data_IF_229412023611
#
_entry.id   IF_229412023611
#
_cell.length_a   1.000
_cell.length_b   1.000
_cell.length_c   1.000
_cell.angle_alpha   90.00
_cell.angle_beta   90.00
_cell.angle_gamma   90.00
#
_symmetry.space_group_name_H-M   'P 1'
#
loop_
_entity.id
_entity.type
_entity.pdbx_description
1 polymer ?
#
# COMPACT_ATOMS: atom_id res chain seq x y z
N UNK A 1 9.49 -30.52 -0.01
CA UNK A 1 10.92 -30.40 -0.37
C UNK A 1 10.75 -29.20 -2.06
N UNK A 2 11.13 -28.30 -1.78
CA UNK A 2 11.21 -27.02 -2.77
C UNK A 2 12.25 -26.21 -2.67
N UNK A 3 13.14 -26.31 -2.44
CA UNK A 3 14.39 -25.88 -1.96
C UNK A 3 15.05 -25.22 -3.59
N UNK A 4 14.44 -24.58 -4.33
CA UNK A 4 15.09 -24.13 -5.51
C UNK A 4 14.35 -22.81 -5.64
N UNK A 5 15.21 -21.96 -4.61
CA UNK A 5 15.57 -20.30 -5.05
C UNK A 5 16.16 -20.45 -6.36
N UNK A 6 14.77 -19.25 -7.34
CA UNK A 6 15.12 -19.32 -8.95
C UNK A 6 16.58 -18.44 -8.53
N UNK A 7 17.53 -18.76 -9.53
CA UNK A 7 18.72 -18.16 -9.66
C UNK A 7 18.43 -17.19 -10.82
N UNK A 8 18.09 -15.84 -10.50
CA UNK A 8 17.54 -15.28 -11.13
C UNK A 8 18.96 -14.71 -11.78
N UNK A 9 19.15 -15.09 -13.61
CA UNK A 9 20.24 -14.30 -13.81
C UNK A 9 20.14 -12.98 -14.33
N UNK A 10 21.76 -12.46 -14.25
CA UNK A 10 21.66 -10.78 -14.55
C UNK A 10 21.97 -10.91 -15.85
N UNK A 11 21.62 -9.68 -15.87
CA UNK A 11 21.20 -9.52 -17.46
C UNK A 11 21.80 -7.72 -17.18
N UNK A 12 22.71 -7.34 -18.91
CA UNK A 12 22.93 -5.78 -18.83
C UNK A 12 21.75 -4.99 -19.44
N UNK A 13 21.40 -3.87 -18.34
CA UNK A 13 20.29 -2.83 -18.98
C UNK A 13 20.37 -1.68 -19.00
N UNK A 14 20.41 -0.48 -19.78
CA UNK A 14 20.49 0.66 -20.07
C UNK A 14 20.09 1.48 -19.46
N UNK A 15 20.23 2.51 -18.67
CA UNK A 15 20.12 3.44 -18.00
C UNK A 15 20.24 4.95 -18.35
N UNK A 16 19.64 5.84 -18.96
CA UNK A 16 20.28 7.27 -19.31
C UNK A 16 21.79 7.04 -20.13
N UNK A 17 21.62 6.03 -20.51
CA UNK A 17 23.13 5.87 -21.79
C UNK A 17 24.27 5.01 -20.69
N UNK A 18 23.81 4.88 -19.40
CA UNK A 18 25.16 3.87 -18.29
C UNK A 18 24.12 2.55 -18.39
N UNK A 19 24.95 2.01 -18.14
CA UNK A 19 25.31 0.42 -18.22
C UNK A 19 25.44 -0.16 -16.66
N UNK A 20 24.17 -1.20 -16.40
CA UNK A 20 23.65 -1.44 -14.86
C UNK A 20 23.73 -3.06 -15.15
N UNK A 21 23.56 -4.03 -13.99
CA UNK A 21 23.31 -5.17 -13.65
C UNK A 21 22.21 -5.35 -12.85
N UNK A 22 21.40 -6.05 -13.27
CA UNK A 22 19.82 -6.05 -12.65
C UNK A 22 19.67 -7.89 -12.85
N UNK A 23 18.55 -7.86 -12.29
CA UNK A 23 18.00 -9.42 -12.28
C UNK A 23 16.74 -9.46 -13.32
N UNK A 24 16.90 -10.69 -14.58
CA UNK A 24 16.02 -10.69 -15.22
C UNK A 24 14.66 -11.06 -15.02
N UNK A 25 14.08 -10.43 -15.45
CA UNK A 25 12.22 -10.82 -14.84
C UNK A 25 11.65 -9.73 -13.30
N UNK A 26 12.70 -9.34 -12.96
CA UNK A 26 12.16 -7.87 -11.84
C UNK A 26 11.82 -6.72 -12.28
N UNK A 27 10.97 -6.34 -11.67
CA UNK A 27 10.29 -5.16 -12.01
C UNK A 27 11.25 -3.69 -12.07
N UNK A 28 10.93 -3.24 -13.01
CA UNK A 28 12.34 -2.13 -13.33
C UNK A 28 12.06 -1.22 -11.96
N UNK A 29 11.00 -0.43 -11.76
CA UNK A 29 10.87 0.04 -10.78
C UNK A 29 11.75 -0.30 -9.73
N UNK A 30 11.89 -1.32 -9.03
CA UNK A 30 12.28 -1.69 -7.98
C UNK A 30 13.96 -2.10 -8.06
N UNK A 31 14.63 -2.44 -9.37
CA UNK A 31 15.43 -1.85 -9.63
C UNK A 31 16.12 -0.21 -10.34
N UNK A 32 15.46 0.71 -10.34
CA UNK A 32 15.92 1.82 -10.35
C UNK A 32 16.37 2.29 -8.77
N UNK A 33 15.30 1.94 -8.15
CA UNK A 33 15.39 2.59 -6.58
C UNK A 33 16.72 1.85 -6.01
N UNK A 34 16.99 0.39 -6.21
CA UNK A 34 18.35 -0.44 -5.50
C UNK A 34 19.29 0.69 -6.21
N UNK A 35 19.10 1.38 -7.20
CA UNK A 35 20.50 1.59 -7.69
C UNK A 35 20.69 3.24 -7.59
N UNK A 36 19.16 3.54 -6.53
CA UNK A 36 19.42 5.26 -6.93
C UNK A 36 19.06 6.22 -7.43
N UNK A 37 18.68 5.58 -8.47
CA UNK A 37 17.44 6.77 -9.41
C UNK A 37 15.97 7.03 -9.00
N UNK A 38 16.18 8.41 -8.99
CA UNK A 38 15.32 8.83 -8.62
C UNK A 38 13.83 8.57 -9.78
N UNK A 39 12.72 7.64 -8.50
CA UNK A 39 11.65 7.44 -10.13
C UNK A 39 10.49 7.76 -8.96
N UNK A 40 9.84 8.73 -9.42
CA UNK A 40 9.31 8.88 -8.40
C UNK A 40 7.42 8.37 -8.86
N UNK A 41 6.90 7.47 -7.17
CA UNK A 41 5.47 6.21 -7.08
C UNK A 41 4.63 6.78 -6.12
N UNK A 42 3.41 6.27 -6.22
CA UNK A 42 2.80 6.95 -4.99
C UNK A 42 2.02 5.28 -4.67
N UNK A 43 1.12 4.41 -5.65
CA UNK A 43 0.85 3.45 -5.98
C UNK A 43 1.71 1.68 -6.41
N UNK A 44 2.46 2.05 -5.64
CA UNK A 44 3.57 0.74 -5.85
C UNK A 44 3.76 0.28 -4.62
N UNK A 45 3.24 -1.06 -4.44
CA UNK A 45 3.27 -1.75 -2.19
C UNK A 45 3.84 -3.31 -3.14
N UNK A 46 4.36 -3.53 -2.64
CA UNK A 46 5.07 -4.88 -2.46
C UNK A 46 4.18 -5.97 -2.55
N UNK A 47 3.20 -5.86 -1.97
CA UNK A 47 2.12 -7.36 -1.69
C UNK A 47 1.12 -6.84 -2.24
N UNK A 48 1.16 -6.50 -3.35
CA UNK A 48 0.18 -6.29 -4.54
C UNK A 48 0.71 -6.19 -6.18
N UNK A 49 0.11 -6.97 -6.58
CA UNK A 49 0.71 -6.56 -8.21
C UNK A 49 0.64 -4.91 -9.03
N UNK A 50 1.35 -4.80 -9.30
CA UNK A 50 1.53 -3.33 -10.19
C UNK A 50 0.47 -3.11 -11.39
N UNK A 51 -0.06 -2.14 -11.07
CA UNK A 51 -1.30 -1.77 -11.87
C UNK A 51 -1.15 -0.55 -12.46
N UNK A 52 -0.32 0.33 -11.84
CA UNK A 52 0.35 1.45 -12.64
C UNK A 52 -0.93 2.33 -12.72
N UNK A 53 -1.65 2.88 -11.55
CA UNK A 53 -2.70 4.39 -11.66
C UNK A 53 -2.02 4.94 -11.73
N UNK A 54 -1.19 5.52 -10.69
CA UNK A 54 -0.60 7.30 -10.17
C UNK A 54 0.19 7.57 -11.09
N UNK A 55 1.00 7.10 -12.50
CA UNK A 55 1.72 7.29 -13.53
C UNK A 55 2.83 8.13 -13.08
N UNK A 56 2.51 8.42 -12.17
CA UNK A 56 4.71 9.29 -12.10
C UNK A 56 5.85 8.40 -12.28
N UNK A 57 5.68 7.23 -12.36
CA UNK A 57 6.67 6.27 -12.48
C UNK A 57 6.89 6.30 -13.88
N UNK A 58 6.23 7.20 -14.65
CA UNK A 58 6.83 6.99 -15.99
C UNK A 58 7.88 7.02 -16.36
N UNK A 59 8.56 6.27 -17.70
CA UNK A 59 9.64 6.63 -18.44
C UNK A 59 9.59 6.22 -20.00
N UNK A 60 10.37 6.43 -20.25
CA UNK A 60 10.58 5.89 -22.00
C UNK A 60 11.43 5.11 -22.35
N UNK A 61 10.63 3.65 -22.82
CA UNK A 61 11.75 2.66 -23.20
C UNK A 61 12.30 2.92 -24.63
N UNK A 62 13.23 2.83 -25.16
CA UNK A 62 13.94 2.75 -26.26
C UNK A 62 13.15 1.51 -27.13
N UNK A 63 12.69 1.19 -28.20
CA UNK A 63 12.78 0.14 -28.84
C UNK A 63 13.00 0.60 -30.25
N UNK A 64 13.93 -0.11 -31.14
CA UNK A 64 14.40 -0.06 -32.55
C UNK A 64 14.86 1.47 -32.78
N UNK A 65 15.06 2.25 -31.83
CA UNK A 65 14.96 4.12 -32.25
C UNK A 65 13.92 4.70 -31.95
N UNK A 66 13.07 3.91 -31.71
CA UNK A 66 11.88 4.56 -31.23
C UNK A 66 11.46 4.85 -29.95
N UNK A 67 11.20 5.61 -28.86
CA UNK A 67 10.78 6.27 -27.48
C UNK A 67 9.39 5.63 -27.45
N UNK A 68 9.04 4.66 -26.18
CA UNK A 68 7.39 4.51 -25.36
C UNK A 68 7.61 4.69 -24.16
N UNK A 69 6.66 5.75 -23.84
CA UNK A 69 6.05 6.47 -22.22
C UNK A 69 5.16 5.17 -22.08
N UNK A 70 6.06 4.45 -20.67
CA UNK A 70 5.22 3.20 -20.65
C UNK A 70 6.18 3.22 -18.41
N UNK A 71 4.83 2.40 -17.78
CA UNK A 71 4.95 3.05 -16.34
C UNK A 71 6.04 2.00 -15.75
N UNK A 72 7.38 2.84 -15.41
CA UNK A 72 8.46 1.36 -14.57
C UNK A 72 8.14 0.69 -13.46
N UNK A 73 6.80 0.54 -13.10
CA UNK A 73 6.11 -0.55 -12.92
C UNK A 73 5.53 -1.84 -12.86
N UNK A 74 5.16 -1.35 -14.19
CA UNK A 74 4.33 -2.63 -14.92
C UNK A 74 5.69 -3.36 -16.03
N UNK A 75 6.75 -2.33 -16.11
CA UNK A 75 8.06 -2.77 -17.16
C UNK A 75 8.70 -4.14 -16.04
N UNK A 76 9.40 -5.13 -16.98
CA UNK A 76 9.75 -6.64 -16.60
C UNK A 76 11.59 -6.35 -17.17
N UNK A 77 12.34 -6.42 -16.76
CA UNK A 77 13.86 -6.55 -17.01
C UNK A 77 14.56 -7.83 -17.96
N UNK A 78 14.64 -7.11 -19.01
CA UNK A 78 15.16 -8.49 -19.58
C UNK A 78 16.60 -7.51 -20.47
N UNK A 79 17.51 -8.48 -20.78
CA UNK A 79 18.75 -8.70 -21.46
C UNK A 79 18.50 -7.23 -22.41
N UNK A 80 19.45 -6.34 -22.80
CA UNK A 80 19.09 -4.82 -23.86
C UNK A 80 17.82 -4.13 -23.71
N UNK A 81 17.22 -4.32 -22.76
CA UNK A 81 16.59 -2.98 -21.85
C UNK A 81 16.61 -1.64 -22.07
N UNK A 82 16.21 -0.30 -22.69
CA UNK A 82 16.93 0.66 -22.34
C UNK A 82 16.06 1.49 -22.40
N UNK A 83 16.43 2.81 -21.00
CA UNK A 83 15.65 3.28 -20.42
C UNK A 83 15.70 4.73 -20.24
N UNK A 84 15.22 5.91 -20.43
CA UNK A 84 15.79 6.99 -20.37
C UNK A 84 14.47 7.46 -19.52
N UNK A 85 14.91 8.39 -18.21
CA UNK A 85 14.11 8.51 -17.10
C UNK A 85 13.89 10.03 -17.27
N UNK A 86 14.46 11.42 -17.69
CA UNK A 86 15.02 12.56 -17.62
C UNK A 86 14.77 13.31 -18.98
N UNK A 87 13.75 12.15 -20.22
CA UNK A 87 13.49 13.39 -21.41
C UNK A 87 12.35 14.19 -20.68
N UNK A 88 12.96 15.55 -21.98
CA UNK A 88 11.84 16.67 -21.80
C UNK A 88 10.10 16.52 -21.73
N UNK A 89 9.96 15.35 -22.11
CA UNK A 89 8.27 14.62 -22.40
C UNK A 89 7.58 14.06 -21.02
N UNK A 90 9.05 13.08 -20.18
CA UNK A 90 8.53 13.13 -18.99
C UNK A 90 8.87 13.70 -17.48
N UNK A 91 9.82 14.49 -17.62
CA UNK A 91 9.51 15.67 -17.11
C UNK A 91 8.25 16.74 -17.04
N UNK A 92 7.96 16.74 -17.89
CA UNK A 92 6.74 17.53 -18.60
C UNK A 92 5.56 16.48 -17.98
N UNK A 93 5.66 15.21 -18.31
CA UNK A 93 4.30 14.69 -18.08
C UNK A 93 4.34 14.84 -16.16
N UNK A 94 5.64 14.56 -15.64
CA UNK A 94 5.74 14.61 -14.10
C UNK A 94 5.30 15.79 -13.59
N UNK A 95 5.44 16.71 -14.28
CA UNK A 95 4.99 18.12 -13.30
C UNK A 95 3.66 18.25 -13.84
N UNK A 96 3.36 18.04 -14.82
CA UNK A 96 1.72 17.69 -14.86
C UNK A 96 1.13 17.04 -13.94
N UNK A 97 1.77 15.66 -13.84
CA UNK A 97 0.67 15.23 -12.43
C UNK A 97 0.64 15.54 -11.73
N UNK A 98 1.93 16.10 -11.19
CA UNK A 98 2.33 16.36 -9.94
C UNK A 98 1.06 17.97 -9.76
N UNK A 99 0.97 18.93 -10.87
CA UNK A 99 -0.31 19.71 -10.50
C UNK A 99 -1.67 19.17 -9.96
N UNK A 100 -2.38 17.66 -11.07
CA UNK A 100 -2.97 17.31 -10.87
C UNK A 100 -3.29 16.88 -9.37
N UNK A 101 -2.31 16.05 -8.78
CA UNK A 101 -2.40 15.81 -7.63
C UNK A 101 -2.39 17.01 -6.28
N UNK A 102 -1.95 17.92 -6.42
CA UNK A 102 -2.16 19.52 -5.85
C UNK A 102 -3.42 19.49 -5.81
N UNK A 103 -4.27 19.27 -6.85
CA UNK A 103 -5.67 19.31 -7.44
C UNK A 103 -6.35 18.99 -6.26
N UNK A 104 -5.96 17.25 -6.56
CA UNK A 104 -6.58 16.18 -5.62
C UNK A 104 -6.90 16.16 -4.48
N UNK A 105 -5.45 16.26 -4.04
CA UNK A 105 -5.35 16.16 -2.31
C UNK A 105 -4.49 17.05 -1.95
N UNK A 106 -5.19 18.18 -1.75
CA UNK A 106 -4.61 19.70 -1.44
C UNK A 106 -4.07 19.93 0.23
N UNK A 107 -4.43 18.90 1.00
CA UNK A 107 -4.29 19.14 2.54
C UNK A 107 -3.19 17.79 2.38
N UNK A 108 -3.00 17.25 1.40
CA UNK A 108 -1.46 15.82 1.49
C UNK A 108 -0.56 16.87 1.82
N UNK A 109 0.57 16.89 3.02
CA UNK A 109 1.79 17.42 3.06
C UNK A 109 2.69 16.77 2.34
N UNK A 110 2.52 15.12 2.16
CA UNK A 110 3.35 13.58 1.03
C UNK A 110 3.41 14.33 -0.39
N UNK A 111 2.56 14.65 -1.01
CA UNK A 111 1.96 15.55 -2.12
C UNK A 111 2.58 16.54 -2.81
N UNK A 112 2.83 17.76 -1.35
CA UNK A 112 3.48 19.07 -1.69
C UNK A 112 4.80 18.61 -1.55
N UNK A 113 5.54 17.98 -0.83
CA UNK A 113 6.83 17.42 -0.56
C UNK A 113 7.52 17.27 -1.89
N UNK A 114 6.40 16.01 -2.00
CA UNK A 114 7.12 15.49 -3.79
C UNK A 114 6.82 16.14 -4.54
N UNK A 115 5.64 17.28 -4.82
CA UNK A 115 5.41 18.16 -6.19
C UNK A 115 6.33 19.19 -5.92
N UNK A 116 6.81 19.54 -4.57
CA UNK A 116 8.22 20.81 -4.80
C UNK A 116 9.20 20.10 -4.90
N UNK A 117 9.47 19.17 -4.70
CA UNK A 117 11.15 18.48 -5.41
C UNK A 117 11.53 18.21 -6.65
N UNK A 118 10.00 18.24 -7.93
CA UNK A 118 9.76 18.41 -9.12
C UNK A 118 9.49 19.84 -9.77
N UNK A 119 10.06 20.87 -8.47
CA UNK A 119 9.30 22.62 -8.88
C UNK A 119 8.05 22.83 -9.21
N UNK A 120 6.82 21.99 -8.64
CA UNK A 120 6.06 21.93 -8.58
C UNK A 120 5.18 22.51 -7.05
N UNK A 121 4.58 23.96 -6.91
CA UNK A 121 4.28 24.65 -6.02
C UNK A 121 2.87 24.81 -5.71
N UNK A 122 2.44 25.11 -6.81
CA UNK A 122 1.01 25.68 -7.29
C UNK A 122 0.23 24.91 -8.10
N UNK A 123 -1.07 24.31 -8.66
CA UNK A 123 -1.54 24.32 -9.56
C UNK A 123 -3.05 25.44 -9.99
N UNK A 124 -2.95 25.08 -11.43
CA UNK A 124 -4.27 25.15 -12.32
C UNK A 124 -5.28 24.75 -12.07
N UNK A 125 -5.02 23.78 -11.59
CA UNK A 125 -6.48 22.98 -11.53
C UNK A 125 -7.22 23.09 -10.34
N UNK A 126 -8.55 23.59 -10.90
CA UNK A 126 -9.78 23.89 -9.35
C UNK A 126 -10.07 22.08 -9.12
N UNK A 127 -10.18 21.75 -7.93
CA UNK A 127 -11.15 20.68 -7.83
C UNK A 127 -12.04 21.42 -6.97
N UNK A 128 -13.57 20.82 -6.99
CA UNK A 128 -14.54 20.95 -6.17
C UNK A 128 -14.20 20.72 -5.29
N UNK A 129 -14.52 21.62 -3.79
CA UNK A 129 -13.91 20.58 -2.26
C UNK A 129 -15.02 20.27 -2.21
N UNK A 130 -15.21 19.19 -1.48
CA UNK A 130 -16.38 18.23 -1.24
C UNK A 130 -16.19 18.84 0.50
N UNK A 131 -16.98 19.82 1.13
CA UNK A 131 -16.71 19.86 2.37
C UNK A 131 -16.95 18.62 3.54
N UNK A 132 -17.61 17.42 3.49
CA UNK A 132 -16.91 16.32 3.96
C UNK A 132 -16.65 15.14 3.49
N UNK A 133 -15.27 15.60 3.19
CA UNK A 133 -14.34 14.27 2.28
C UNK A 133 -13.89 13.48 3.44
N UNK A 134 -14.02 12.17 3.54
CA UNK A 134 -13.67 11.17 4.60
C UNK A 134 -12.05 11.07 4.78
N UNK A 135 -11.53 11.22 3.74
CA UNK A 135 -9.81 11.25 3.43
C UNK A 135 -9.40 12.64 3.68
N UNK A 136 -10.48 13.63 4.07
CA UNK A 136 -9.47 14.95 4.77
C UNK A 136 -9.14 15.73 3.20
N UNK A 137 -8.94 15.67 2.30
CA UNK A 137 -8.36 15.79 0.96
C UNK A 137 -6.91 15.74 1.08
N UNK A 138 -6.54 14.73 1.49
CA UNK A 138 -5.53 14.26 1.20
C UNK A 138 -5.10 12.71 0.28
N UNK A 139 -6.46 11.86 -0.21
CA UNK A 139 -6.96 10.98 -1.17
C UNK A 139 -6.42 11.47 -2.13
N UNK A 140 -5.62 10.40 -2.98
CA UNK A 140 -5.24 10.68 -4.37
C UNK A 140 -5.51 9.40 -5.38
N UNK A 141 -6.78 9.20 -5.05
CA UNK A 141 -7.28 7.78 -5.66
C UNK A 141 -6.51 6.93 -5.90
N UNK A 142 -5.30 6.80 -5.22
CA UNK A 142 -3.98 5.45 -5.83
C UNK A 142 -4.74 3.92 -5.61
N UNK A 143 -6.00 3.97 -5.11
CA UNK A 143 -6.60 2.48 -4.78
C UNK A 143 -6.32 1.21 -4.11
N UNK A 144 -5.01 1.53 -3.50
CA UNK A 144 -3.85 0.77 -2.27
C UNK A 144 -4.98 0.24 -1.07
N UNK A 145 -5.65 1.01 -0.78
CA UNK A 145 -6.66 0.66 -0.25
C UNK A 145 -7.52 -0.47 -0.07
N UNK A 146 -8.29 -0.05 -1.31
CA UNK A 146 -9.23 -0.74 -1.88
C UNK A 146 -8.70 -2.39 -2.36
N UNK A 147 -7.56 -1.96 -2.96
CA UNK A 147 -6.51 -3.69 -3.16
C UNK A 147 -6.18 -4.32 -2.37
N UNK A 148 -5.72 -3.85 -0.97
CA UNK A 148 -5.63 -4.34 -0.19
C UNK A 148 -6.48 -5.17 0.59
N UNK A 149 -8.09 -4.39 0.82
CA UNK A 149 -9.05 -5.01 1.47
C UNK A 149 -9.76 -6.27 0.71
N UNK A 150 -9.67 -6.16 -0.36
CA UNK A 150 -10.35 -7.00 -1.49
C UNK A 150 -8.87 -8.14 -1.67
N UNK A 151 -7.91 -7.95 -2.41
CA UNK A 151 -6.66 -9.01 -3.11
C UNK A 151 -6.41 -9.62 -1.23
N UNK A 152 -5.69 -8.96 -0.48
CA UNK A 152 -5.06 -9.20 0.77
C UNK A 152 -6.34 -10.10 2.08
N UNK A 153 -6.94 -9.09 2.41
CA UNK A 153 -8.14 -9.52 3.59
C UNK A 153 -9.00 -10.21 2.97
N UNK A 154 -9.53 -10.13 1.69
CA UNK A 154 -11.23 -10.76 0.82
C UNK A 154 -12.49 -10.22 1.60
N UNK A 155 -12.07 -8.75 2.10
CA UNK A 155 -13.48 -8.12 2.67
C UNK A 155 -14.37 -7.23 1.44
N UNK A 156 -13.56 -6.88 1.07
CA UNK A 156 -14.03 -6.07 0.00
C UNK A 156 -14.93 -4.68 0.60
N UNK A 157 -14.43 -4.25 1.95
CA UNK A 157 -15.03 -3.45 2.45
C UNK A 157 -15.49 -1.97 2.13
N UNK A 158 -14.72 -1.84 1.34
CA UNK A 158 -13.96 -0.50 1.10
C UNK A 158 -14.29 -0.70 -0.68
N UNK A 159 -14.21 0.37 -1.28
CA UNK A 159 -14.42 0.81 -2.72
C UNK A 159 -14.24 2.13 -3.39
N UNK A 160 -14.11 2.33 -4.70
CA UNK A 160 -14.43 3.27 -5.32
C UNK A 160 -15.52 3.67 -5.57
N UNK A 161 -16.10 4.81 -5.27
CA UNK A 161 -17.51 5.26 -5.36
C UNK A 161 -17.55 6.53 -6.16
N UNK A 162 -19.08 6.70 -6.99
CA UNK A 162 -19.16 7.41 -8.00
C UNK A 162 -18.01 6.85 -9.44
N UNK A 163 -18.08 8.11 -10.33
CA UNK A 163 -16.88 8.36 -11.29
C UNK A 163 -16.38 9.65 -11.42
N UNK A 164 -15.37 9.57 -12.57
CA UNK A 164 -14.69 10.77 -12.78
C UNK A 164 -14.45 12.00 -11.92
N UNK A 165 -14.52 12.89 -11.73
CA UNK A 165 -14.28 14.16 -10.82
C UNK A 165 -15.46 14.04 -9.07
N UNK A 166 -15.85 13.40 -9.38
CA UNK A 166 -16.87 12.99 -8.29
C UNK A 166 -16.19 11.70 -7.47
N UNK A 167 -15.39 10.82 -7.93
CA UNK A 167 -15.33 9.50 -7.63
C UNK A 167 -14.22 9.85 -5.97
N UNK A 168 -14.93 8.65 -5.09
CA UNK A 168 -14.06 8.87 -3.61
C UNK A 168 -14.02 7.40 -3.14
N UNK A 169 -13.16 7.03 -2.45
CA UNK A 169 -12.94 6.04 -1.80
C UNK A 169 -14.01 5.85 -0.37
N UNK A 170 -14.41 4.79 -0.40
CA UNK A 170 -15.26 5.15 0.88
C UNK A 170 -15.98 3.65 1.06
N UNK A 171 -16.45 2.61 1.86
CA UNK A 171 -17.82 1.95 2.00
C UNK A 171 -18.84 2.10 1.19
N UNK A 172 -19.30 1.08 0.68
CA UNK A 172 -20.74 1.18 -0.36
C UNK A 172 -21.88 1.93 0.39
N UNK A 173 -21.99 2.74 0.19
CA UNK A 173 -23.28 3.45 0.54
C UNK A 173 -23.28 4.74 1.34
N UNK A 174 -21.92 4.91 1.82
CA UNK A 174 -21.02 5.72 2.71
C UNK A 174 -21.81 5.19 4.20
N UNK A 175 -21.96 4.15 4.13
CA UNK A 175 -22.32 3.06 5.77
C UNK A 175 -21.62 2.38 6.58
N UNK A 176 -21.65 2.34 7.63
CA UNK A 176 -21.01 1.28 8.61
C UNK A 176 -21.00 -0.07 7.44
N UNK A 177 -20.11 -0.98 7.31
CA UNK A 177 -19.62 -1.90 7.05
C UNK A 177 -19.40 -2.68 7.81
N UNK A 178 -20.46 -4.10 8.11
CA UNK A 178 -20.23 -5.05 9.01
C UNK A 178 -18.91 -6.14 8.28
N UNK A 179 -18.36 -6.16 7.03
CA UNK A 179 -17.75 -7.20 6.56
C UNK A 179 -15.94 -6.73 7.40
N UNK A 180 -15.72 -5.44 7.30
CA UNK A 180 -14.73 -4.61 7.83
C UNK A 180 -14.18 -5.10 9.33
N UNK A 181 -12.72 -5.85 8.57
CA UNK A 181 -12.09 -6.69 10.01
C UNK A 181 -11.62 -5.69 10.98
N UNK A 182 -12.04 -4.31 11.15
CA UNK A 182 -10.73 -3.28 11.41
C UNK A 182 -9.51 -3.58 11.37
N UNK A 183 -9.12 -4.77 10.78
CA UNK A 183 -7.49 -4.86 9.98
C UNK A 183 -6.48 -3.37 10.02
N UNK A 184 -6.84 -2.63 9.81
CA UNK A 184 -6.12 -1.15 9.38
C UNK A 184 -5.10 -0.87 8.21
N UNK A 185 -5.21 -2.17 7.73
CA UNK A 185 -4.59 -2.34 6.31
C UNK A 185 -4.39 -1.47 5.63
N UNK A 186 -5.48 -0.97 4.97
CA UNK A 186 -5.61 0.11 4.22
C UNK A 186 -5.07 1.23 4.86
N UNK A 187 -4.86 1.73 6.01
CA UNK A 187 -4.01 2.99 6.72
C UNK A 187 -2.59 2.70 6.59
N UNK A 188 -2.35 1.60 6.18
CA UNK A 188 -0.59 0.68 6.12
C UNK A 188 -0.39 1.03 5.00
N UNK A 189 -0.93 1.14 4.04
CA UNK A 189 -0.52 0.82 2.43
C UNK A 189 -0.81 2.12 2.01
N UNK A 190 -1.52 3.39 2.77
CA UNK A 190 -1.79 4.91 2.15
C UNK A 190 -0.81 5.61 2.20
N UNK A 191 -0.01 6.30 1.28
CA UNK A 191 1.05 6.70 0.63
C UNK A 191 1.01 8.17 1.22
N UNK A 192 -0.12 8.89 1.10
CA UNK A 192 -0.65 10.12 1.96
C UNK A 192 -0.82 10.22 3.30
N UNK A 193 -1.23 9.13 3.86
CA UNK A 193 -1.96 8.72 5.21
C UNK A 193 -2.78 9.56 5.36
N UNK A 194 -3.80 9.49 4.24
CA UNK A 194 -5.13 9.99 4.48
C UNK A 194 -6.46 9.26 5.32
N UNK A 195 -5.65 7.98 5.63
CA UNK A 195 -6.67 6.89 6.31
C UNK A 195 -6.59 7.05 7.82
N UNK A 196 -7.59 7.42 8.60
CA UNK A 196 -7.84 7.47 10.31
C UNK A 196 -8.55 6.63 10.54
N UNK A 197 -8.73 5.95 11.88
CA UNK A 197 -8.42 4.90 12.49
C UNK A 197 -8.25 5.50 14.36
N UNK A 198 -9.26 4.84 15.15
CA UNK A 198 -9.15 5.14 16.90
C UNK A 198 -9.13 3.68 17.14
N UNK A 199 -8.28 3.47 18.43
CA UNK A 199 -8.53 2.34 19.27
C UNK A 199 -9.17 2.47 20.75
N UNK A 200 -10.53 2.77 21.00
CA UNK A 200 -11.05 2.73 22.09
C UNK A 200 -10.69 1.63 22.95
N UNK A 201 -10.87 1.62 24.37
CA UNK A 201 -11.07 0.34 24.92
C UNK A 201 -11.38 -1.12 24.91
N UNK A 202 -12.59 -0.74 23.81
CA UNK A 202 -13.85 -1.79 23.53
C UNK A 202 -13.92 -2.17 22.11
N UNK A 203 -13.00 -1.33 21.26
CA UNK A 203 -13.94 -1.20 19.82
C UNK A 203 -12.50 -0.07 18.78
N UNK A 204 -12.34 -0.64 17.73
CA UNK A 204 -11.85 0.39 16.60
C UNK A 204 -12.75 1.10 16.47
N UNK A 205 -12.78 2.47 15.95
CA UNK A 205 -13.54 3.09 14.83
C UNK A 205 -12.48 3.51 13.83
N UNK A 206 -13.44 3.14 12.49
CA UNK A 206 -12.71 3.59 11.43
C UNK A 206 -12.71 4.66 11.04
N UNK A 207 -12.64 6.09 11.15
CA UNK A 207 -13.02 7.28 11.25
C UNK A 207 -13.29 7.61 9.72
N UNK A 208 -12.14 7.07 8.88
CA UNK A 208 -12.14 7.08 7.53
C UNK A 208 -13.44 6.78 6.68
N UNK A 209 -14.30 5.58 7.27
CA UNK A 209 -15.41 4.60 6.72
C UNK A 209 -16.44 4.57 7.62
N UNK A 210 -17.00 6.01 7.22
CA UNK A 210 -18.40 6.66 7.81
C UNK A 210 -18.53 5.62 9.30
N UNK A 211 -17.40 5.71 10.27
CA UNK A 211 -17.14 5.54 11.36
C UNK A 211 -17.08 3.78 11.57
N UNK A 212 -17.16 3.28 11.08
CA UNK A 212 -17.26 1.73 11.13
C UNK A 212 -16.77 1.12 12.47
N UNK A 213 -17.22 0.85 13.43
CA UNK A 213 -16.49 0.25 14.52
C UNK A 213 -16.62 -1.27 14.49
N UNK A 214 -15.62 -1.54 15.51
CA UNK A 214 -15.09 -3.43 15.52
C UNK A 214 -14.67 -3.38 16.34
N UNK A 215 -15.15 -4.75 17.37
CA UNK A 215 -14.86 -4.75 18.83
C UNK A 215 -13.26 -5.40 18.78
N UNK A 216 -12.96 -5.02 19.74
CA UNK A 216 -11.68 -5.67 19.82
C UNK A 216 -11.37 -6.58 21.10
N UNK A 217 -10.78 -7.61 20.61
CA UNK A 217 -10.34 -9.00 21.54
C UNK A 217 -9.48 -8.29 22.39
N UNK A 218 -10.05 -8.66 23.86
CA UNK A 218 -9.00 -8.39 25.37
C UNK A 218 -8.41 -9.75 25.77
N UNK A 219 -7.14 -9.55 26.01
CA UNK A 219 -6.12 -10.30 26.59
C UNK A 219 -6.71 -11.02 27.56
N UNK A 220 -6.55 -12.72 27.77
CA UNK A 220 -7.09 -13.38 29.47
C UNK A 220 -5.99 -13.23 30.30
N UNK A 221 -4.56 -12.81 30.18
CA UNK A 221 -3.79 -12.84 31.03
C UNK A 221 -3.74 -11.15 31.38
N UNK A 222 -3.51 -10.08 30.25
CA UNK A 222 -2.95 -9.00 30.96
C UNK A 222 -4.13 -7.86 30.72
N UNK A 223 -5.52 -8.16 30.44
CA UNK A 223 -6.76 -7.28 30.41
C UNK A 223 -6.91 -6.57 29.36
N UNK A 224 -5.54 -6.18 28.63
CA UNK A 224 -5.67 -5.59 27.40
C UNK A 224 -6.69 -5.51 25.90
N UNK A 225 -7.32 -5.12 25.54
CA UNK A 225 -7.95 -4.86 24.27
C UNK A 225 -6.32 -4.66 23.45
N UNK A 226 -6.34 -5.62 22.26
CA UNK A 226 -5.12 -5.87 21.60
C UNK A 226 -5.41 -6.10 19.84
N UNK A 227 -6.39 -6.49 18.97
CA UNK A 227 -6.22 -6.84 18.07
C UNK A 227 -8.01 -6.88 17.39
N UNK A 228 -8.79 -6.48 16.51
CA UNK A 228 -10.08 -6.65 16.27
C UNK A 228 -10.69 -7.95 15.96
N UNK A 229 -11.48 -8.33 16.64
CA UNK A 229 -12.08 -9.95 16.80
C UNK A 229 -12.29 -10.58 15.25
N UNK A 230 -13.34 -9.85 14.64
CA UNK A 230 -13.07 -10.41 13.18
C UNK A 230 -12.12 -10.50 12.64
N UNK A 231 -10.52 -10.12 12.55
CA UNK A 231 -9.32 -10.11 12.28
C UNK A 231 -8.71 -11.47 12.71
N UNK A 232 -8.75 -11.66 14.27
CA UNK A 232 -8.39 -12.68 14.54
C UNK A 232 -8.87 -14.22 14.43
N UNK A 233 -10.22 -14.07 14.24
CA UNK A 233 -10.93 -15.52 13.38
C UNK A 233 -10.37 -15.52 12.21
N UNK A 234 -9.87 -14.73 11.22
CA UNK A 234 -9.68 -14.69 9.67
C UNK A 234 -8.02 -15.64 10.32
N UNK A 235 -7.55 -15.04 11.16
CA UNK A 235 -5.66 -15.39 11.56
C UNK A 235 -5.85 -17.05 11.88
N UNK A 236 -6.37 -17.02 13.08
CA UNK A 236 -6.69 -18.31 13.80
C UNK A 236 -7.01 -19.80 12.65
N UNK A 237 -8.22 -19.04 12.19
CA UNK A 237 -8.42 -20.34 11.13
C UNK A 237 -7.76 -20.80 9.99
N UNK A 238 -6.49 -20.08 9.64
CA UNK A 238 -5.12 -19.96 8.97
C UNK A 238 -3.82 -20.87 9.59
N UNK A 239 -4.01 -20.99 10.74
CA UNK A 239 -3.25 -21.57 11.95
C UNK A 239 -3.33 -23.27 12.05
N UNK A 240 -2.60 -23.80 12.29
CA UNK A 240 -2.56 -25.36 12.39
C UNK A 240 -3.28 -25.60 13.49
N UNK A 241 -4.33 -26.08 14.09
CA UNK A 241 -5.08 -26.74 14.88
C UNK A 241 -4.36 -26.98 15.79
N UNK A 242 -3.37 -27.93 15.99
CA UNK A 242 -2.23 -28.21 16.99
C UNK A 242 -2.11 -26.94 18.08
N UNK A 243 -1.93 -25.62 17.53
CA UNK A 243 -2.18 -23.99 18.12
C UNK A 243 -2.87 -24.37 19.72
N UNK A 244 -2.29 -24.56 20.62
CA UNK A 244 -2.74 -23.98 21.92
C UNK A 244 -4.32 -23.18 22.13
N UNK A 245 -5.25 -23.53 22.41
CA UNK A 245 -6.49 -22.66 22.50
C UNK A 245 -5.95 -22.08 23.32
N UNK A 246 -5.02 -21.81 24.94
CA UNK A 246 -4.69 -20.84 25.41
C UNK A 246 -3.68 -19.73 24.59
N UNK A 247 -3.13 -20.14 23.59
CA UNK A 247 -2.45 -19.10 22.60
C UNK A 247 -3.79 -17.69 22.10
N UNK A 248 -5.02 -18.62 21.83
CA UNK A 248 -5.80 -17.81 20.97
C UNK A 248 -6.57 -17.01 21.35
N UNK A 249 -6.39 -16.88 23.16
CA UNK A 249 -7.06 -15.14 23.85
C UNK A 249 -5.83 -14.81 24.47
N UNK A 250 -4.50 -14.59 24.28
CA UNK A 250 -3.56 -13.69 24.19
C UNK A 250 -2.84 -12.88 23.69
N UNK A 251 -2.64 -11.83 23.73
CA UNK A 251 -2.40 -10.16 23.37
C UNK A 251 -0.49 -11.37 22.86
N UNK A 252 -0.26 -10.39 21.43
CA UNK A 252 0.70 -10.86 21.48
C UNK A 252 2.50 -10.67 22.12
N UNK A 253 2.18 -9.68 22.86
CA UNK A 253 3.16 -9.99 24.47
C UNK A 253 3.12 -11.21 25.05
N UNK A 254 1.92 -11.16 25.26
CA UNK A 254 1.67 -12.28 26.57
C UNK A 254 1.50 -13.61 25.85
N UNK A 255 1.73 -13.87 24.72
CA UNK A 255 2.01 -14.71 23.47
C UNK A 255 3.53 -15.46 23.83
N UNK A 256 4.19 -14.15 23.26
CA UNK A 256 5.71 -14.01 23.36
C UNK A 256 6.07 -14.98 24.71
N UNK A 257 5.74 -14.15 26.19
CA UNK A 257 5.83 -14.57 27.56
C UNK A 257 5.60 -16.32 27.86
N UNK A 258 4.30 -16.28 27.11
CA UNK A 258 3.72 -17.71 27.46
C UNK A 258 4.80 -18.82 26.63
N UNK A 259 4.85 -18.38 25.29
CA UNK A 259 6.12 -19.74 24.79
C UNK A 259 7.08 -19.79 25.58
N UNK A 260 7.99 -18.54 25.82
CA UNK A 260 9.25 -18.59 26.45
C UNK A 260 9.28 -19.15 27.88
N UNK A 261 8.34 -19.43 28.59
CA UNK A 261 7.77 -20.23 29.60
C UNK A 261 8.06 -21.82 29.16
N UNK A 262 7.39 -21.96 28.36
CA UNK A 262 7.18 -23.22 28.17
C UNK A 262 8.19 -23.97 27.46
N UNK A 263 9.11 -22.93 26.89
CA UNK A 263 10.72 -23.60 26.31
C UNK A 263 11.87 -23.50 27.23
N UNK A 264 11.24 -22.66 28.41
CA UNK A 264 12.84 -23.27 29.76
C UNK A 264 11.61 -24.07 30.63
N UNK A 265 10.64 -24.60 30.49
CA UNK A 265 10.18 -25.83 31.26
C UNK A 265 9.56 -25.72 32.47
N UNK A 266 8.96 -24.21 32.68
CA UNK A 266 8.08 -24.25 33.53
C UNK A 266 7.11 -23.88 33.35
N UNK A 267 6.16 -24.51 32.57
CA UNK A 267 4.80 -25.04 32.32
C UNK A 267 4.42 -26.78 31.78
N UNK A 268 4.01 -27.71 32.41
CA UNK A 268 3.93 -28.77 31.77
C UNK A 268 3.54 -29.07 30.41
N UNK A 269 3.86 -29.90 29.63
CA UNK A 269 3.44 -29.94 28.13
C UNK A 269 2.32 -31.28 28.45
N UNK A 270 0.89 -30.15 28.27
CA UNK A 270 0.19 -31.36 28.25
C UNK A 270 0.11 -32.21 27.05
#
# INVERSE_FOLDING_TARGET
MSLFGSVNRMVTITINKNQYLAEEGEIFLLTALRLNIDIPHLCYEKALEPYGACRLCMVDVVTCGKTTMTPACTIKVHNGLEILTDTPEIIKHRRLLFELYLAEAPKSEVIREMAAKYGVTKTRFLKKIVHDDPLFGKCILCGLCVRVCNEIMGTSAINFINRGPYTVINTPFFEHNPDCAGCAACAQVCPTKAIVFEDSDAERIMQSWSGTAVPLATCSSCKKSYAPEKLMDKVLDKLDPAIIEELRTLCPECRRKYITRMEIGRIPRS
#
